data_IF_083063021657
#
_entry.id   IF_083063021657
#
_cell.length_a   1.000
_cell.length_b   1.000
_cell.length_c   1.000
_cell.angle_alpha   90.00
_cell.angle_beta   90.00
_cell.angle_gamma   90.00
#
_symmetry.space_group_name_H-M   'P 1'
#
loop_
_entity.id
_entity.type
_entity.pdbx_description
1 polymer ?
#
# COMPACT_ATOMS: atom_id res chain seq x y z
N UNK A 1 -4.80 35.86 -36.74
CA UNK A 1 -4.84 35.30 -35.13
C UNK A 1 -5.59 34.14 -34.99
N UNK A 2 -4.85 32.99 -34.85
CA UNK A 2 -5.34 31.69 -34.75
C UNK A 2 -5.09 31.27 -33.39
N UNK A 3 -5.45 31.10 -32.44
CA UNK A 3 -5.40 31.15 -31.18
C UNK A 3 -5.16 29.44 -30.86
N UNK A 4 -4.26 28.63 -30.98
CA UNK A 4 -3.82 27.26 -30.10
C UNK A 4 -4.45 27.29 -28.95
N UNK A 5 -5.37 27.29 -28.62
CA UNK A 5 -5.42 26.83 -26.86
C UNK A 5 -5.38 25.92 -26.72
N UNK A 6 -4.14 25.28 -26.04
CA UNK A 6 -3.89 23.75 -25.73
C UNK A 6 -4.65 23.57 -24.50
N UNK A 7 -5.48 22.81 -24.51
CA UNK A 7 -6.08 22.68 -23.25
C UNK A 7 -5.14 22.19 -22.12
N UNK A 8 -5.34 22.79 -21.16
CA UNK A 8 -3.99 22.57 -19.69
C UNK A 8 -5.18 21.65 -19.16
N UNK A 9 -4.81 19.86 -18.66
CA UNK A 9 -5.51 18.86 -18.18
C UNK A 9 -6.02 20.08 -17.00
N UNK A 10 -7.28 19.62 -16.68
CA UNK A 10 -7.40 20.22 -15.71
C UNK A 10 -7.35 19.37 -14.23
N UNK A 11 -6.62 19.48 -13.63
CA UNK A 11 -6.15 18.22 -12.55
C UNK A 11 -7.35 18.39 -11.31
N UNK A 12 -7.67 19.54 -10.87
CA UNK A 12 -8.61 19.55 -9.82
C UNK A 12 -9.84 20.62 -10.71
N UNK A 13 -11.20 20.20 -10.66
CA UNK A 13 -12.16 20.83 -10.75
C UNK A 13 -12.80 22.03 -10.01
N UNK A 14 -13.36 23.46 -10.34
CA UNK A 14 -13.66 24.22 -9.54
C UNK A 14 -14.78 23.76 -9.10
N UNK A 15 -15.57 24.12 -7.96
CA UNK A 15 -16.97 23.23 -7.00
C UNK A 15 -16.47 22.92 -5.60
N UNK A 16 -17.13 22.08 -5.54
CA UNK A 16 -17.65 21.94 -3.58
C UNK A 16 -17.16 20.74 -3.83
N UNK A 17 -16.15 20.25 -2.76
CA UNK A 17 -16.24 18.63 -2.33
C UNK A 17 -17.18 18.16 -1.47
N UNK A 18 -17.60 17.42 -1.65
CA UNK A 18 -19.23 17.01 -0.72
C UNK A 18 -17.84 15.50 0.25
N UNK A 19 -17.59 15.82 1.42
CA UNK A 19 -17.00 15.29 2.63
C UNK A 19 -18.26 14.22 3.03
N UNK A 20 -18.36 12.87 3.07
CA UNK A 20 -19.15 12.66 4.19
C UNK A 20 -18.69 12.80 5.46
N UNK A 21 -19.62 13.24 6.56
CA UNK A 21 -18.96 12.93 7.85
C UNK A 21 -19.66 11.41 8.37
N UNK A 22 -19.16 10.56 8.99
CA UNK A 22 -19.28 9.51 9.75
C UNK A 22 -20.29 9.50 11.14
N UNK A 23 -21.23 8.83 10.73
CA UNK A 23 -22.00 8.34 11.84
C UNK A 23 -21.74 7.94 13.42
N UNK A 24 -22.02 8.11 14.50
CA UNK A 24 -21.78 7.00 15.56
C UNK A 24 -21.33 5.32 15.49
N UNK A 25 -22.38 5.15 14.39
CA UNK A 25 -22.89 3.70 13.60
C UNK A 25 -21.40 3.27 12.93
N UNK A 26 -20.75 4.17 12.54
CA UNK A 26 -19.50 4.08 11.40
C UNK A 26 -18.28 4.30 12.32
N UNK A 27 -18.22 4.65 13.74
CA UNK A 27 -17.10 4.64 14.60
C UNK A 27 -16.64 3.03 14.70
N UNK A 28 -15.38 2.90 14.93
CA UNK A 28 -15.34 1.70 15.49
C UNK A 28 -14.39 1.85 17.29
N UNK A 29 -14.74 1.36 17.99
CA UNK A 29 -13.90 1.35 19.04
C UNK A 29 -12.53 0.74 19.28
N UNK A 30 -11.33 1.49 19.23
CA UNK A 30 -10.59 0.78 19.73
C UNK A 30 -10.00 0.41 21.38
N UNK A 31 -9.29 -0.55 21.02
CA UNK A 31 -8.69 -0.90 22.51
C UNK A 31 -7.67 -0.16 23.21
N UNK A 32 -7.32 0.53 23.98
CA UNK A 32 -6.64 1.38 24.50
C UNK A 32 -5.83 0.32 25.47
N UNK A 33 -4.26 -0.17 24.00
CA UNK A 33 -3.75 0.00 24.06
C UNK A 33 -2.22 0.59 24.45
N UNK A 34 -1.71 0.86 25.86
CA UNK A 34 -0.64 1.24 26.59
C UNK A 34 0.34 1.71 25.40
N UNK A 35 -0.03 2.71 24.80
CA UNK A 35 0.81 3.33 23.81
C UNK A 35 2.36 3.39 24.04
N UNK A 36 3.09 2.82 23.54
CA UNK A 36 4.45 2.90 23.13
C UNK A 36 4.97 4.46 22.67
N UNK A 37 5.74 5.31 23.42
CA UNK A 37 5.93 6.16 22.65
C UNK A 37 7.54 6.12 22.32
N UNK A 38 7.82 6.18 20.83
CA UNK A 38 9.23 6.19 20.20
C UNK A 38 10.45 6.63 21.08
N UNK A 39 11.63 6.53 21.31
CA UNK A 39 12.60 7.37 21.60
C UNK A 39 12.88 8.29 20.36
N UNK A 40 13.60 9.43 20.53
CA UNK A 40 14.28 10.07 19.17
C UNK A 40 14.91 9.83 18.58
N UNK A 41 15.93 8.94 19.31
CA UNK A 41 16.98 7.89 18.04
C UNK A 41 15.74 7.13 17.25
N UNK A 42 14.93 6.45 17.78
CA UNK A 42 14.23 5.15 16.96
C UNK A 42 13.68 6.18 15.69
N UNK A 43 12.72 7.53 16.06
CA UNK A 43 12.10 8.34 15.39
C UNK A 43 13.34 8.75 14.33
N UNK A 44 14.09 9.21 14.70
CA UNK A 44 15.75 9.69 13.62
C UNK A 44 15.67 8.40 12.47
N UNK A 45 16.21 6.67 12.77
CA UNK A 45 16.45 6.20 12.10
C UNK A 45 15.79 6.03 11.04
N UNK A 46 14.20 5.86 11.84
CA UNK A 46 12.91 5.36 10.76
C UNK A 46 12.56 6.99 9.87
N UNK A 47 13.07 7.94 9.79
CA UNK A 47 13.20 8.96 9.33
C UNK A 47 14.35 8.77 8.46
N UNK A 48 15.54 8.56 8.38
CA UNK A 48 15.90 8.26 7.41
C UNK A 48 15.81 7.52 6.46
N UNK A 49 15.05 6.23 7.19
CA UNK A 49 14.42 5.02 6.21
C UNK A 49 13.45 5.38 5.47
N UNK A 50 12.79 5.69 5.76
CA UNK A 50 11.54 6.50 4.75
C UNK A 50 12.36 7.83 4.08
N UNK A 51 13.21 8.63 4.06
CA UNK A 51 13.65 9.32 3.50
C UNK A 51 14.67 8.27 1.78
N UNK A 52 14.96 7.05 2.19
CA UNK A 52 15.56 6.30 1.42
C UNK A 52 14.82 5.65 0.51
N UNK A 53 13.72 5.36 0.59
CA UNK A 53 12.32 4.48 -0.33
C UNK A 53 12.31 5.47 -1.28
N UNK A 54 12.77 6.83 -1.83
CA UNK A 54 12.52 7.05 -2.85
C UNK A 54 11.23 7.55 -3.75
N UNK A 55 9.83 7.16 -3.20
CA UNK A 55 8.60 7.43 -3.92
C UNK A 55 8.06 8.79 -4.25
N UNK A 56 8.95 9.12 -5.39
CA UNK A 56 8.90 10.44 -5.79
C UNK A 56 7.82 9.77 -7.52
N UNK A 57 7.00 11.17 -7.87
CA UNK A 57 6.12 11.21 -9.07
C UNK A 57 4.89 10.21 -8.53
N UNK A 58 4.75 9.11 -7.17
CA UNK A 58 3.47 8.77 -7.62
C UNK A 58 2.70 9.38 -7.31
N UNK A 59 1.02 9.14 -8.23
CA UNK A 59 -0.04 9.83 -8.10
C UNK A 59 -0.96 8.90 -7.65
N UNK A 60 -1.60 8.64 -6.39
CA UNK A 60 -2.88 7.94 -6.28
C UNK A 60 -4.09 7.91 -7.07
N UNK A 61 -4.52 6.97 -7.62
CA UNK A 61 -5.16 6.80 -8.34
C UNK A 61 -4.92 6.52 -9.93
N UNK A 62 -3.39 7.62 -10.17
CA UNK A 62 -3.18 7.30 -11.48
C UNK A 62 -1.84 6.76 -11.94
N UNK A 63 -0.86 6.45 -10.91
CA UNK A 63 0.36 4.99 -10.91
C UNK A 63 -0.35 3.97 -10.92
N UNK A 64 -1.17 3.66 -10.32
CA UNK A 64 -1.62 1.66 -9.97
C UNK A 64 -2.95 1.30 -10.69
N UNK A 65 -2.43 0.56 -11.46
CA UNK A 65 -4.24 0.08 -12.16
C UNK A 65 -4.41 -1.33 -10.80
N UNK A 66 -5.75 -1.22 -11.07
CA UNK A 66 -6.45 -2.32 -10.74
C UNK A 66 -5.64 -3.74 -10.70
N UNK A 67 -5.13 -5.10 -10.43
CA UNK A 67 -4.91 -6.00 -10.75
C UNK A 67 -5.58 -7.14 -11.37
N UNK A 68 -6.98 -6.78 -10.40
CA UNK A 68 -8.28 -7.85 -10.47
C UNK A 68 -8.62 -7.81 -11.56
N UNK A 69 -8.99 -6.10 -12.14
CA UNK A 69 -9.64 -5.72 -13.38
C UNK A 69 -8.41 -6.22 -14.36
N UNK A 70 -7.15 -6.26 -14.86
CA UNK A 70 -6.50 -6.50 -15.61
C UNK A 70 -6.28 -8.09 -15.35
N UNK A 71 -6.12 -8.62 -14.76
CA UNK A 71 -6.25 -10.16 -14.71
C UNK A 71 -7.62 -10.56 -15.31
N UNK A 72 -9.05 -9.84 -15.05
CA UNK A 72 -10.38 -10.44 -15.37
C UNK A 72 -10.29 -10.04 -17.17
N UNK A 73 -9.90 -8.88 -17.51
CA UNK A 73 -9.90 -8.57 -18.89
C UNK A 73 -8.77 -9.22 -19.68
N UNK A 74 -7.67 -9.48 -19.75
CA UNK A 74 -6.76 -10.20 -20.05
C UNK A 74 -7.35 -11.53 -20.20
N UNK A 75 -8.38 -12.21 -19.43
CA UNK A 75 -8.82 -13.29 -19.51
C UNK A 75 -9.58 -14.03 -20.35
N UNK A 76 -10.87 -12.65 -20.64
CA UNK A 76 -11.69 -12.28 -21.88
C UNK A 76 -11.04 -12.15 -23.08
N UNK A 77 -10.15 -11.37 -23.37
CA UNK A 77 -9.20 -11.32 -24.21
C UNK A 77 -8.81 -12.32 -24.67
N UNK A 78 -7.98 -13.32 -23.92
CA UNK A 78 -7.91 -14.59 -23.87
C UNK A 78 -8.80 -15.56 -25.03
N UNK A 79 -9.89 -15.60 -24.49
CA UNK A 79 -10.76 -16.45 -24.76
C UNK A 79 -11.42 -15.47 -26.14
N UNK A 80 -11.63 -14.45 -26.55
CA UNK A 80 -12.11 -13.85 -27.55
C UNK A 80 -11.12 -14.04 -28.61
N UNK A 81 -9.93 -14.20 -28.31
CA UNK A 81 -8.71 -14.66 -29.60
C UNK A 81 -8.62 -16.27 -29.21
N UNK A 82 -8.86 -17.11 -28.99
CA UNK A 82 -8.87 -18.22 -28.70
C UNK A 82 -7.12 -18.85 -28.42
N UNK A 83 -6.41 -17.65 -27.73
CA UNK A 83 -5.44 -18.36 -27.46
C UNK A 83 -5.24 -18.81 -25.95
N UNK A 84 -4.24 -19.93 -25.38
CA UNK A 84 -3.94 -20.50 -24.49
C UNK A 84 -3.72 -19.15 -23.40
N UNK A 85 -4.46 -18.93 -22.00
CA UNK A 85 -4.06 -18.41 -21.02
C UNK A 85 -2.49 -17.49 -21.07
N UNK A 86 -2.14 -16.67 -21.04
CA UNK A 86 -0.80 -16.59 -20.83
C UNK A 86 -0.73 -16.36 -19.08
N UNK A 87 0.58 -17.04 -18.75
CA UNK A 87 1.03 -16.87 -17.52
C UNK A 87 1.32 -15.73 -16.53
N UNK A 88 0.10 -15.00 -15.91
CA UNK A 88 0.26 -14.09 -14.84
C UNK A 88 0.52 -12.99 -15.88
N UNK A 89 -0.44 -11.99 -15.72
CA UNK A 89 -0.13 -10.50 -16.08
C UNK A 89 0.56 -9.76 -14.78
N UNK A 90 1.91 -8.82 -14.87
CA UNK A 90 2.32 -7.84 -14.03
C UNK A 90 1.44 -6.99 -12.87
N UNK A 91 1.75 -7.03 -12.27
CA UNK A 91 1.06 -6.65 -10.83
C UNK A 91 1.99 -5.77 -10.29
N UNK A 92 1.40 -4.55 -10.70
CA UNK A 92 1.85 -3.51 -10.26
C UNK A 92 1.88 -3.19 -8.74
N UNK A 93 0.79 -3.76 -7.88
CA UNK A 93 0.86 -3.30 -6.25
C UNK A 93 1.48 -4.07 -5.19
N UNK A 94 2.53 -4.91 -6.17
CA UNK A 94 3.39 -5.94 -5.37
C UNK A 94 4.29 -5.14 -5.29
N UNK A 95 4.83 -5.04 -4.15
CA UNK A 95 6.42 -4.03 -3.13
C UNK A 95 7.10 -4.95 -4.08
N UNK A 96 8.45 -3.98 -4.75
CA UNK A 96 9.97 -4.35 -5.53
C UNK A 96 10.65 -4.85 -3.81
N UNK A 97 10.49 -6.06 -3.42
CA UNK A 97 11.24 -5.83 -2.34
C UNK A 97 12.54 -6.19 -2.30
N UNK A 98 13.26 -6.35 -4.00
CA UNK A 98 14.55 -6.34 -4.37
C UNK A 98 15.26 -5.10 -4.83
N UNK A 99 14.90 -4.43 -5.58
CA UNK A 99 15.10 -2.43 -5.29
C UNK A 99 15.18 -2.14 -4.34
N UNK A 100 13.92 -1.96 -3.38
CA UNK A 100 14.23 -1.40 -1.59
C UNK A 100 15.28 -2.06 -0.73
N UNK A 101 15.29 -3.41 -0.95
CA UNK A 101 16.95 -3.86 -0.33
C UNK A 101 17.76 -3.38 -0.50
N UNK A 102 17.79 -3.16 -2.20
CA UNK A 102 19.78 -2.63 -2.61
C UNK A 102 19.32 -1.13 -2.05
N UNK A 103 18.68 -0.49 -2.05
CA UNK A 103 18.62 1.38 -1.74
C UNK A 103 18.80 1.40 -0.69
N UNK A 104 18.06 1.20 0.18
CA UNK A 104 17.61 0.71 2.05
C UNK A 104 18.54 -0.08 3.03
N UNK A 105 19.14 -0.91 2.61
CA UNK A 105 19.66 -2.00 3.22
C UNK A 105 20.59 -1.43 4.54
N UNK A 106 21.77 -0.57 4.53
CA UNK A 106 21.74 0.00 5.53
C UNK A 106 21.24 0.44 6.74
N UNK A 107 20.01 1.26 6.40
CA UNK A 107 19.05 2.21 7.17
C UNK A 107 18.22 1.06 7.72
N UNK A 108 18.15 0.02 7.15
CA UNK A 108 16.71 -1.14 7.82
C UNK A 108 18.11 -1.92 8.75
N UNK A 109 18.98 -1.88 8.84
CA UNK A 109 20.06 -2.77 9.41
C UNK A 109 20.19 -2.02 10.70
N UNK A 110 20.48 -0.76 10.28
CA UNK A 110 20.25 0.44 11.76
C UNK A 110 19.28 0.57 12.36
N UNK A 111 17.72 0.59 11.67
CA UNK A 111 17.02 0.49 12.11
C UNK A 111 16.51 -0.46 13.26
N UNK A 112 16.59 -1.24 12.64
CA UNK A 112 16.53 -2.82 14.05
C UNK A 112 17.33 -2.95 14.78
N UNK A 113 18.62 -2.17 14.66
CA UNK A 113 19.47 -2.29 16.03
C UNK A 113 19.00 -1.57 17.43
N UNK A 114 18.20 -0.27 16.99
CA UNK A 114 17.52 -0.08 17.80
C UNK A 114 15.63 -0.07 18.22
N UNK A 115 15.59 -1.13 17.75
CA UNK A 115 14.10 -1.90 17.90
C UNK A 115 14.07 -2.69 19.46
N UNK A 116 13.36 -2.58 20.40
CA UNK A 116 13.37 -4.01 21.25
C UNK A 116 13.70 -5.42 20.80
N UNK A 117 14.19 -5.75 21.20
CA UNK A 117 13.79 -7.65 20.76
C UNK A 117 12.35 -7.64 20.83
N UNK A 118 12.33 -8.57 19.89
CA UNK A 118 10.91 -9.36 19.56
C UNK A 118 10.47 -10.07 21.11
N UNK A 119 9.49 -9.41 21.57
CA UNK A 119 9.24 -11.09 22.33
C UNK A 119 8.65 -11.90 21.90
N UNK A 120 8.98 -13.13 22.05
CA UNK A 120 8.42 -13.97 21.17
C UNK A 120 7.36 -15.06 21.79
N UNK A 121 5.87 -14.18 21.41
CA UNK A 121 4.69 -14.19 21.08
C UNK A 121 4.58 -14.30 20.13
N UNK A 122 4.72 -15.80 19.53
CA UNK A 122 4.57 -16.26 18.36
C UNK A 122 2.94 -16.51 18.83
N UNK A 123 1.39 -15.92 18.11
CA UNK A 123 0.08 -16.30 18.61
C UNK A 123 0.07 -17.80 18.68
N UNK A 124 -0.12 -18.67 19.25
CA UNK A 124 -0.56 -20.28 19.00
C UNK A 124 -1.95 -19.90 18.27
N UNK A 125 -2.05 -20.16 17.26
CA UNK A 125 -3.29 -20.25 16.61
C UNK A 125 -4.09 -21.68 16.51
N UNK A 126 -4.11 -22.38 18.22
CA UNK A 126 -4.85 -23.12 17.94
C UNK A 126 -6.41 -23.19 17.90
N UNK A 127 -6.81 -23.39 16.63
CA UNK A 127 -7.91 -23.54 16.11
C UNK A 127 -8.35 -25.10 16.66
N UNK A 128 -8.85 -24.97 17.94
CA UNK A 128 -10.08 -25.90 18.43
C UNK A 128 -11.17 -25.93 17.55
N UNK A 129 -11.46 -26.85 16.31
CA UNK A 129 -12.72 -26.95 15.90
C UNK A 129 -13.40 -27.73 17.03
N UNK A 130 -14.73 -27.08 17.25
CA UNK A 130 -15.93 -28.01 18.24
C UNK A 130 -16.49 -28.66 17.54
N UNK A 131 -16.22 -29.78 17.66
CA UNK A 131 -17.38 -30.87 16.52
C UNK A 131 -18.06 -31.37 17.99
N UNK A 132 -19.81 -31.26 17.34
CA UNK A 132 -20.75 -31.71 18.44
C UNK A 132 -21.63 -31.05 18.89
N UNK A 133 -23.14 -30.79 19.03
CA UNK A 133 -23.89 -31.71 18.64
C UNK A 133 -24.93 -31.28 17.77
#
# INVERSE_FOLDING_TARGET
DNYNVCGSKQLSPPGLLLIPIPFEDDMRAIQDDAGFIGDDIIVDAATDLIRHQQLHGIDIGYSFENPALNKFWHYIECIALGVRLKKKVADETQMDAETILNAAQSQIDTFKVFLPDDDDDEPSYTKKRKKGN
#
